data_IF_049675858259
#
_entry.id   IF_049675858259
#
_cell.length_a   1.000
_cell.length_b   1.000
_cell.length_c   1.000
_cell.angle_alpha   90.00
_cell.angle_beta   90.00
_cell.angle_gamma   90.00
#
_symmetry.space_group_name_H-M   'P 1'
#
loop_
_entity.id
_entity.type
_entity.pdbx_description
1 polymer ?
#
# COMPACT_ATOMS: atom_id res chain seq x y z
N UNK A 1 -6.17 10.14 -16.82
CA UNK A 1 -4.91 9.29 -16.48
C UNK A 1 -4.93 9.46 -14.91
N UNK A 2 -5.61 8.97 -14.22
CA UNK A 2 -4.99 9.32 -12.31
C UNK A 2 -3.60 8.60 -11.89
N UNK A 3 -2.59 9.71 -12.81
CA UNK A 3 -1.55 9.55 -12.31
C UNK A 3 -1.01 10.41 -10.97
N UNK A 4 -0.52 10.03 -10.00
CA UNK A 4 0.08 11.37 -8.81
C UNK A 4 1.75 11.45 -9.13
N UNK A 5 1.64 12.83 -9.13
CA UNK A 5 3.63 13.08 -9.45
C UNK A 5 3.91 13.09 -8.55
N UNK A 6 4.96 11.69 -8.21
CA UNK A 6 5.52 11.52 -6.58
C UNK A 6 6.92 12.37 -6.95
N UNK A 7 7.14 13.30 -8.14
CA UNK A 7 8.84 13.66 -8.04
C UNK A 7 8.92 14.30 -7.18
N UNK A 8 7.46 15.31 -6.90
CA UNK A 8 7.28 16.67 -5.90
C UNK A 8 7.89 16.13 -4.41
N UNK A 9 7.31 14.87 -4.01
CA UNK A 9 7.33 14.32 -3.29
C UNK A 9 8.57 13.76 -2.47
N UNK A 10 9.04 13.04 -3.65
CA UNK A 10 10.84 12.75 -3.45
C UNK A 10 11.56 14.07 -3.34
N UNK A 11 11.11 15.51 -3.82
CA UNK A 11 11.85 16.20 -3.71
C UNK A 11 11.94 17.60 -2.55
N UNK A 12 10.91 17.25 -1.81
CA UNK A 12 10.17 17.78 -1.02
C UNK A 12 10.82 17.22 0.51
N UNK A 13 10.34 15.84 0.52
CA UNK A 13 10.43 14.91 1.85
C UNK A 13 11.02 14.05 1.11
N UNK A 14 11.83 13.95 0.06
CA UNK A 14 12.95 12.68 -0.09
C UNK A 14 12.33 11.13 0.42
N UNK A 15 10.87 11.18 -0.11
CA UNK A 15 10.06 9.97 0.06
C UNK A 15 10.00 9.16 -1.12
N UNK A 16 10.39 8.16 -1.03
CA UNK A 16 10.56 6.80 -1.66
C UNK A 16 9.63 5.73 -1.62
N UNK A 17 8.70 4.84 -2.41
CA UNK A 17 7.48 4.06 -1.33
C UNK A 17 8.80 2.59 -2.06
N UNK A 18 8.99 2.14 -0.52
CA UNK A 18 9.98 0.95 -0.24
C UNK A 18 9.04 -0.10 -0.55
N UNK A 19 8.06 -0.47 -0.93
CA UNK A 19 7.38 -1.81 -1.21
C UNK A 19 6.88 -1.58 -2.37
N UNK A 20 7.07 -2.95 -3.45
CA UNK A 20 6.44 -3.42 -4.36
C UNK A 20 5.32 -2.97 -4.61
N UNK A 21 4.24 -2.54 -5.47
CA UNK A 21 2.66 -2.03 -5.39
C UNK A 21 2.45 -4.15 -5.43
N UNK A 22 2.90 -5.26 -5.59
CA UNK A 22 2.70 -6.36 -5.73
C UNK A 22 2.67 -6.90 -4.37
N UNK A 23 3.74 -6.33 -4.19
CA UNK A 23 3.91 -7.22 -1.96
C UNK A 23 3.51 -6.84 -1.77
N UNK A 24 2.65 -5.31 -1.50
CA UNK A 24 1.53 -4.69 -0.58
C UNK A 24 0.57 -4.92 -0.97
N UNK A 25 -0.10 -5.44 -2.39
CA UNK A 25 -0.97 -6.12 -2.35
C UNK A 25 -1.37 -7.50 -1.63
N UNK A 26 -0.31 -8.13 -2.26
CA UNK A 26 -0.39 -9.50 -1.12
C UNK A 26 -0.62 -9.73 0.79
N UNK A 27 0.65 -8.41 0.90
CA UNK A 27 0.32 -8.35 2.96
C UNK A 27 -0.97 -7.87 2.76
N UNK A 28 -1.90 -6.82 1.70
CA UNK A 28 -2.81 -6.34 2.55
C UNK A 28 -4.20 -7.60 2.34
N UNK A 29 -4.21 -8.82 1.23
CA UNK A 29 -4.95 -9.74 1.21
C UNK A 29 -5.16 -10.65 1.69
N UNK A 30 -3.61 -11.24 2.49
CA UNK A 30 -3.50 -11.77 4.01
C UNK A 30 -3.96 -11.21 5.16
N UNK A 31 -3.88 -9.93 5.21
CA UNK A 31 -4.39 -9.32 6.68
C UNK A 31 -6.07 -9.53 6.25
N UNK A 32 -6.21 -9.11 5.10
CA UNK A 32 -7.61 -9.29 5.02
C UNK A 32 -8.59 -10.55 5.43
N UNK A 33 -7.58 -11.45 4.61
CA UNK A 33 -8.29 -12.78 4.96
C UNK A 33 -7.92 -13.35 6.50
N UNK A 34 -7.30 -13.21 7.33
CA UNK A 34 -6.27 -13.12 8.35
C UNK A 34 -7.60 -12.52 9.55
N UNK A 35 -8.24 -11.40 9.43
CA UNK A 35 -8.92 -10.62 10.41
C UNK A 35 -10.35 -10.59 9.85
N UNK A 36 -10.70 -10.97 8.58
CA UNK A 36 -12.10 -11.22 8.31
C UNK A 36 -12.97 -12.60 9.09
N UNK A 37 -11.88 -13.30 9.92
CA UNK A 37 -12.96 -13.93 10.69
C UNK A 37 -13.34 -13.39 11.94
N UNK A 38 -12.70 -12.02 12.45
CA UNK A 38 -13.36 -11.73 13.70
C UNK A 38 -14.28 -10.88 13.15
N UNK A 39 -14.87 -10.55 12.31
CA UNK A 39 -16.22 -9.91 11.57
C UNK A 39 -17.40 -10.55 11.94
N UNK A 40 -16.87 -11.97 11.86
CA UNK A 40 -18.63 -12.41 11.56
C UNK A 40 -18.85 -13.23 13.29
N UNK A 41 -17.98 -12.77 14.15
CA UNK A 41 -18.22 -13.23 15.76
C UNK A 41 -19.00 -12.26 16.02
#
# INVERSE_FOLDING_TARGET
>A
RRCLDTLRAKEKFGFTAQVAFREGLRNTIHWYRNHASKALS
#
